data_IF_171718215819
#
_entry.id   IF_171718215819
#
_cell.length_a   1.000
_cell.length_b   1.000
_cell.length_c   1.000
_cell.angle_alpha   90.00
_cell.angle_beta   90.00
_cell.angle_gamma   90.00
#
_symmetry.space_group_name_H-M   'P 1'
#
loop_
_entity.id
_entity.type
_entity.pdbx_description
1 polymer ?
#
# COMPACT_ATOMS: atom_id res chain seq x y z
N UNK A 1 -42.02 -6.38 43.51
CA UNK A 1 -41.55 -6.59 44.87
C UNK A 1 -40.41 -7.96 45.38
N UNK A 2 -40.09 -7.66 46.23
CA UNK A 2 -38.75 -8.44 47.24
C UNK A 2 -37.30 -7.84 46.34
N UNK A 3 -36.52 -7.50 47.41
CA UNK A 3 -35.99 -7.43 48.43
C UNK A 3 -34.71 -8.00 47.74
N UNK A 4 -33.48 -8.00 48.70
CA UNK A 4 -32.59 -7.14 49.43
C UNK A 4 -31.12 -7.55 49.54
N UNK A 5 -30.66 -6.50 49.21
CA UNK A 5 -29.15 -6.42 49.50
C UNK A 5 -28.49 -6.36 51.26
N UNK A 6 -27.44 -7.47 51.64
CA UNK A 6 -26.83 -7.66 52.65
C UNK A 6 -25.61 -7.30 52.09
N UNK A 7 -24.90 -6.45 53.02
CA UNK A 7 -23.53 -6.59 53.24
C UNK A 7 -23.16 -7.49 54.30
N UNK A 8 -21.77 -8.13 54.37
CA UNK A 8 -21.20 -8.63 55.40
C UNK A 8 -19.64 -8.20 54.68
N UNK A 9 -18.10 -8.46 55.26
CA UNK A 9 -17.70 -7.29 55.94
C UNK A 9 -16.07 -7.29 55.91
N UNK A 10 -15.87 -5.95 56.27
CA UNK A 10 -14.29 -5.98 56.38
C UNK A 10 -13.70 -6.37 57.24
N UNK A 11 -12.61 -7.06 57.07
CA UNK A 11 -11.49 -7.35 57.93
C UNK A 11 -10.12 -6.94 57.44
N UNK A 12 -9.46 -6.33 58.86
CA UNK A 12 -8.57 -5.33 59.18
C UNK A 12 -6.83 -5.95 59.13
N UNK A 13 -6.17 -4.91 58.38
CA UNK A 13 -4.86 -5.07 58.52
C UNK A 13 -3.71 -6.30 58.46
N UNK A 14 -3.05 -5.99 57.29
CA UNK A 14 -1.40 -5.98 57.89
C UNK A 14 -0.92 -4.55 56.55
N UNK A 15 0.28 -3.90 57.33
CA UNK A 15 0.76 -3.11 56.75
C UNK A 15 2.54 -3.75 56.21
N UNK A 16 2.88 -2.90 54.60
CA UNK A 16 4.37 -3.21 54.65
C UNK A 16 4.75 -1.63 53.07
N UNK A 17 5.23 -0.53 53.78
CA UNK A 17 5.40 0.51 52.88
C UNK A 17 6.73 -0.11 51.89
N UNK A 18 6.68 0.75 50.91
CA UNK A 18 7.22 1.66 50.25
C UNK A 18 6.95 2.79 49.29
N UNK A 19 6.34 3.82 49.08
CA UNK A 19 5.93 4.58 48.13
C UNK A 19 6.67 4.70 47.09
N UNK A 20 6.40 4.52 45.68
CA UNK A 20 5.77 6.10 45.30
C UNK A 20 4.55 5.81 43.77
N UNK A 21 3.65 5.78 43.59
CA UNK A 21 3.14 6.42 42.35
C UNK A 21 3.37 7.80 41.72
N UNK A 22 3.52 8.05 40.40
CA UNK A 22 3.76 8.85 39.50
C UNK A 22 2.28 9.54 39.26
N UNK A 23 2.17 11.33 40.09
CA UNK A 23 0.88 11.56 39.43
C UNK A 23 0.98 12.77 38.47
N UNK A 24 0.21 12.37 37.08
CA UNK A 24 0.77 13.42 36.30
C UNK A 24 -0.20 15.08 36.72
N UNK A 25 0.26 16.25 36.85
CA UNK A 25 -0.12 17.28 37.06
C UNK A 25 -1.64 17.42 36.26
N UNK A 26 -2.79 17.41 36.97
CA UNK A 26 -4.12 18.15 36.06
C UNK A 26 -4.05 19.47 36.66
N UNK A 27 -3.83 20.55 35.99
CA UNK A 27 -3.82 21.48 35.81
C UNK A 27 -5.42 21.93 36.02
N UNK A 28 -5.81 22.95 37.15
CA UNK A 28 -7.49 23.21 37.14
C UNK A 28 -7.61 23.85 36.20
N UNK A 29 -9.39 24.09 36.02
CA UNK A 29 -9.63 24.88 34.68
C UNK A 29 -9.86 26.18 35.19
N UNK A 30 -9.65 27.23 34.37
CA UNK A 30 -9.51 28.90 34.60
C UNK A 30 -11.13 28.92 33.91
N UNK A 31 -11.79 30.27 35.17
CA UNK A 31 -13.25 30.73 34.72
C UNK A 31 -12.86 31.47 33.87
N UNK A 32 -13.69 31.50 32.57
CA UNK A 32 -13.73 32.46 31.89
C UNK A 32 -15.38 32.77 31.64
N UNK A 33 -15.99 33.20 32.34
CA UNK A 33 -17.36 34.18 32.21
C UNK A 33 -16.96 35.46 31.14
N UNK A 34 -17.69 35.29 30.11
CA UNK A 34 -17.94 36.94 29.47
C UNK A 34 -19.10 36.74 28.58
N UNK A 35 -19.66 37.84 28.60
CA UNK A 35 -20.84 38.41 28.37
C UNK A 35 -21.32 37.65 27.43
N UNK A 36 -22.23 37.49 26.96
CA UNK A 36 -23.32 37.43 25.73
C UNK A 36 -23.71 38.94 25.33
N UNK A 37 -22.99 39.01 24.00
CA UNK A 37 -23.24 40.12 23.28
C UNK A 37 -23.63 39.86 21.90
N UNK A 38 -25.37 39.75 22.29
CA UNK A 38 -26.17 39.62 20.54
C UNK A 38 -25.36 40.52 19.48
N UNK A 39 -24.48 39.58 18.50
CA UNK A 39 -24.40 40.61 17.21
C UNK A 39 -24.25 39.40 16.05
N UNK A 40 -25.56 39.26 15.45
CA UNK A 40 -26.20 38.41 14.35
C UNK A 40 -24.90 38.62 13.40
N UNK A 41 -24.08 37.95 13.06
CA UNK A 41 -23.35 38.17 11.72
C UNK A 41 -23.21 36.34 11.24
N UNK A 42 -23.01 36.00 10.68
CA UNK A 42 -22.24 34.71 9.78
C UNK A 42 -22.76 32.97 10.25
N UNK A 43 -23.85 32.40 10.22
CA UNK A 43 -23.71 30.98 9.86
C UNK A 43 -23.23 30.68 8.31
N UNK A 44 -21.55 30.86 8.44
CA UNK A 44 -21.22 30.40 7.12
C UNK A 44 -19.93 29.07 7.07
N UNK A 45 -19.67 28.98 8.32
CA UNK A 45 -18.74 28.21 8.63
C UNK A 45 -18.91 26.45 8.70
N UNK A 46 -20.35 26.14 8.83
CA UNK A 46 -20.77 24.39 8.82
C UNK A 46 -20.38 23.63 7.81
N UNK A 47 -20.58 24.36 6.43
CA UNK A 47 -21.24 23.71 4.93
C UNK A 47 -19.66 23.14 4.30
N UNK A 48 -18.29 23.94 5.26
CA UNK A 48 -17.44 23.47 4.19
C UNK A 48 -16.50 22.30 4.95
N UNK A 49 -16.95 21.88 6.21
CA UNK A 49 -16.38 20.88 7.01
C UNK A 49 -17.65 19.37 6.97
N UNK A 50 -18.37 19.53 6.50
CA UNK A 50 -19.75 18.52 6.08
C UNK A 50 -19.05 17.77 4.66
N UNK A 51 -19.10 18.79 4.06
CA UNK A 51 -18.78 18.19 2.11
C UNK A 51 -16.61 17.39 2.34
N UNK A 52 -16.09 18.19 3.61
CA UNK A 52 -14.74 16.98 3.82
C UNK A 52 -14.81 15.42 3.97
N UNK A 53 -15.42 16.01 5.11
CA UNK A 53 -16.45 14.94 6.43
C UNK A 53 -16.95 13.34 4.97
N UNK A 54 -17.91 14.26 4.16
CA UNK A 54 -18.58 13.44 3.27
C UNK A 54 -17.79 13.37 2.19
N UNK A 55 -16.68 13.82 1.71
CA UNK A 55 -15.89 13.51 0.52
C UNK A 55 -14.86 12.27 1.30
N UNK A 56 -14.29 12.24 2.80
CA UNK A 56 -13.61 11.47 3.17
C UNK A 56 -14.40 10.30 3.76
N UNK A 57 -15.33 10.16 4.24
CA UNK A 57 -16.21 8.97 4.05
C UNK A 57 -16.48 8.16 2.75
N UNK A 58 -16.53 8.84 1.53
CA UNK A 58 -16.86 8.24 0.60
C UNK A 58 -15.42 8.16 -0.08
N UNK A 59 -14.49 8.38 0.25
CA UNK A 59 -13.00 7.91 -0.31
C UNK A 59 -12.88 6.61 0.68
N UNK A 60 -12.88 6.66 1.84
CA UNK A 60 -13.07 5.73 2.25
C UNK A 60 -13.55 4.57 2.21
N UNK A 61 -14.58 4.65 1.67
CA UNK A 61 -15.41 4.01 1.22
C UNK A 61 -14.88 2.78 -0.31
N UNK A 62 -13.97 3.83 -0.50
CA UNK A 62 -13.59 3.05 -1.78
C UNK A 62 -12.72 1.73 -1.92
N UNK A 63 -13.16 0.35 -2.89
CA UNK A 63 -12.60 -0.90 -2.44
C UNK A 63 -11.22 -0.67 -2.29
N UNK A 64 -9.88 -0.41 -2.90
CA UNK A 64 -8.63 0.14 -2.83
C UNK A 64 -8.65 0.46 -1.21
N UNK A 65 -9.39 1.60 -0.42
CA UNK A 65 -9.04 1.93 0.82
C UNK A 65 -8.97 1.26 2.07
N UNK A 66 -10.50 0.43 2.00
CA UNK A 66 -10.33 -1.05 2.26
C UNK A 66 -9.75 -2.42 2.24
N UNK A 67 -9.27 -2.54 0.95
CA UNK A 67 -8.07 -3.17 1.13
C UNK A 67 -7.13 -2.81 1.46
N UNK A 68 -6.47 -1.86 1.20
CA UNK A 68 -4.99 -1.05 1.82
C UNK A 68 -5.29 -1.56 3.65
N UNK A 69 -6.41 -0.89 4.25
CA UNK A 69 -6.75 -1.37 5.69
C UNK A 69 -6.52 -2.91 5.73
N UNK A 70 -7.15 -3.22 5.08
CA UNK A 70 -6.61 -5.05 5.65
C UNK A 70 -6.02 -5.38 5.31
N UNK A 71 -4.83 -4.98 4.20
CA UNK A 71 -3.32 -5.46 4.20
C UNK A 71 -2.74 -4.73 5.29
N UNK A 72 -2.96 -3.03 5.84
CA UNK A 72 -1.93 -2.94 7.19
C UNK A 72 -2.71 -3.70 8.43
N UNK A 73 -3.37 -3.96 9.00
CA UNK A 73 -4.31 -5.00 9.80
C UNK A 73 -3.61 -6.66 9.33
N UNK A 74 -3.17 -7.31 8.05
CA UNK A 74 -3.05 -8.56 8.19
C UNK A 74 -1.36 -8.45 8.63
N UNK A 75 -0.79 -7.54 8.26
CA UNK A 75 0.84 -6.90 8.80
C UNK A 75 1.05 -6.70 10.29
N UNK A 76 -0.32 -6.01 10.96
CA UNK A 76 0.13 -6.21 12.44
C UNK A 76 -0.28 -7.42 12.76
N UNK A 77 -1.21 -8.40 12.38
CA UNK A 77 -1.00 -9.36 12.97
C UNK A 77 -0.47 -10.75 12.43
N UNK A 78 0.36 -10.29 11.37
CA UNK A 78 1.95 -11.09 11.42
C UNK A 78 3.25 -10.64 12.15
N UNK A 79 3.25 -9.31 12.04
CA UNK A 79 3.77 -9.15 13.52
C UNK A 79 3.68 -9.62 14.59
N UNK A 80 2.92 -9.37 15.23
CA UNK A 80 1.99 -9.27 16.58
C UNK A 80 2.34 -10.89 16.84
N UNK A 81 1.67 -11.61 16.04
CA UNK A 81 2.08 -13.54 15.59
C UNK A 81 3.24 -13.45 16.05
N UNK A 82 4.11 -13.52 15.27
CA UNK A 82 5.83 -13.67 15.67
C UNK A 82 6.19 -13.53 16.93
N UNK A 83 5.72 -12.24 17.55
CA UNK A 83 6.00 -11.96 18.63
C UNK A 83 5.20 -12.89 20.06
N UNK A 84 4.40 -12.91 19.62
CA UNK A 84 3.67 -14.47 20.41
C UNK A 84 4.02 -15.75 20.21
N UNK A 85 4.73 -16.09 18.78
CA UNK A 85 5.39 -17.33 18.91
C UNK A 85 6.60 -17.16 19.55
N UNK A 86 7.55 -16.13 19.68
CA UNK A 86 8.85 -15.99 20.34
C UNK A 86 8.50 -16.05 21.45
N UNK A 87 7.74 -15.11 22.19
CA UNK A 87 7.41 -15.31 23.75
C UNK A 87 6.62 -16.76 24.13
N UNK A 88 6.09 -17.32 23.43
CA UNK A 88 5.78 -19.25 23.94
C UNK A 88 6.87 -20.33 23.30
N UNK A 89 7.50 -19.55 23.14
CA UNK A 89 8.95 -20.78 22.80
C UNK A 89 10.08 -20.41 23.80
N UNK A 90 10.12 -19.06 24.30
CA UNK A 90 11.13 -18.62 25.68
C UNK A 90 10.25 -19.19 26.56
N UNK A 91 8.81 -19.36 27.04
CA UNK A 91 8.44 -20.42 28.43
C UNK A 91 8.23 -18.40 29.48
N UNK A 92 8.82 -17.71 28.88
CA UNK A 92 8.11 -16.28 29.71
C UNK A 92 6.67 -16.36 30.12
N UNK A 93 6.11 -15.95 31.32
CA UNK A 93 5.34 -15.90 31.93
C UNK A 93 4.19 -14.73 31.89
N UNK A 94 5.04 -13.97 30.59
CA UNK A 94 4.77 -12.80 29.73
C UNK A 94 2.75 -12.78 29.25
N UNK A 95 2.36 -11.59 29.49
CA UNK A 95 1.22 -12.22 28.45
C UNK A 95 1.39 -11.42 27.45
N UNK A 96 1.59 -12.64 26.45
CA UNK A 96 0.83 -12.26 24.97
C UNK A 96 0.18 -11.23 24.71
N UNK A 97 -0.06 -9.99 23.64
CA UNK A 97 -0.71 -9.05 22.97
C UNK A 97 -1.87 -9.75 22.26
N UNK A 98 -2.44 -11.06 22.71
CA UNK A 98 -3.30 -11.94 21.90
C UNK A 98 -4.54 -11.34 21.55
N UNK A 99 -4.99 -10.24 22.35
CA UNK A 99 -6.48 -9.05 22.24
C UNK A 99 -5.94 -8.91 21.15
N UNK A 100 -4.76 -8.08 20.46
CA UNK A 100 -4.10 -7.28 19.53
C UNK A 100 -4.29 -8.07 18.46
N UNK A 101 -3.73 -9.36 18.10
CA UNK A 101 -3.84 -10.73 17.34
C UNK A 101 -5.38 -10.75 16.51
N UNK A 102 -5.98 -10.93 17.45
CA UNK A 102 -7.60 -11.38 17.03
C UNK A 102 -8.19 -10.06 16.44
N UNK A 103 -8.26 -9.03 17.26
CA UNK A 103 -8.12 -7.68 16.56
C UNK A 103 -7.87 -7.88 15.15
N UNK A 104 -6.40 -7.44 14.79
CA UNK A 104 -5.90 -7.27 13.33
C UNK A 104 -6.41 -7.93 12.77
N UNK A 105 -6.54 -9.51 12.78
CA UNK A 105 -6.97 -10.58 12.67
C UNK A 105 -8.53 -10.40 11.74
N UNK A 106 -9.35 -9.94 12.62
CA UNK A 106 -11.01 -10.01 12.36
C UNK A 106 -10.97 -8.67 11.76
N UNK A 107 -10.20 -7.08 11.64
CA UNK A 107 -10.24 -6.38 10.77
C UNK A 107 -9.64 -7.06 9.70
N UNK A 108 -9.01 -7.28 9.40
CA UNK A 108 -7.63 -8.11 8.15
C UNK A 108 -8.93 -8.44 7.39
N UNK A 109 -9.60 -9.21 7.82
CA UNK A 109 -11.05 -10.68 7.33
C UNK A 109 -12.11 -9.37 6.94
N UNK A 110 -12.66 -8.36 7.95
CA UNK A 110 -13.73 -7.77 7.59
C UNK A 110 -13.37 -6.90 6.81
N UNK A 111 -12.44 -6.21 6.61
CA UNK A 111 -12.34 -4.79 5.08
C UNK A 111 -11.85 -6.06 3.91
N UNK A 112 -11.68 -6.95 3.85
CA UNK A 112 -11.43 -7.78 2.64
C UNK A 112 -12.55 -8.45 2.27
N UNK A 113 -13.76 -8.70 2.85
CA UNK A 113 -14.94 -9.06 2.62
C UNK A 113 -15.74 -7.82 2.23
N UNK A 114 -15.83 -6.40 2.66
CA UNK A 114 -15.97 -5.35 2.37
C UNK A 114 -15.40 -4.88 1.33
N UNK A 115 -14.40 -4.46 1.02
CA UNK A 115 -13.70 -4.32 -0.24
C UNK A 115 -14.34 -5.11 -1.45
N UNK A 116 -14.41 -7.25 -1.48
CA UNK A 116 -15.11 -7.26 -2.38
C UNK A 116 -15.96 -6.98 -2.50
N UNK A 117 -17.54 -7.12 -1.71
CA UNK A 117 -18.38 -6.35 -1.72
C UNK A 117 -18.62 -5.75 -2.44
N UNK A 118 -17.71 -4.05 -2.43
CA UNK A 118 -17.65 -3.45 -3.08
C UNK A 118 -17.46 -2.96 -4.68
N UNK A 119 -16.44 -3.66 -4.74
CA UNK A 119 -15.82 -4.51 -6.08
C UNK A 119 -16.46 -4.74 -7.10
N UNK A 120 -17.93 -5.40 -6.23
CA UNK A 120 -19.43 -5.84 -6.93
C UNK A 120 -20.61 -4.86 -7.09
N UNK A 121 -19.92 -3.25 -6.78
CA UNK A 121 -20.93 -2.18 -7.15
C UNK A 121 -22.05 -2.37 -5.85
N UNK A 122 -22.05 -3.47 -4.87
CA UNK A 122 -22.59 -3.30 -3.78
C UNK A 122 -22.18 -2.78 -2.66
N UNK A 123 -23.51 -2.37 -2.12
CA UNK A 123 -22.76 -1.55 -0.24
C UNK A 123 -22.72 -2.41 0.32
N UNK A 124 -21.28 -2.73 1.20
CA UNK A 124 -21.52 -3.57 2.30
C UNK A 124 -22.45 -3.23 3.63
N UNK A 125 -23.12 -4.48 3.78
CA UNK A 125 -23.98 -4.19 5.05
C UNK A 125 -23.36 -3.46 6.70
N UNK A 126 -23.71 -2.88 7.08
CA UNK A 126 -23.13 -2.18 8.92
C UNK A 126 -23.45 -3.42 9.34
N UNK A 127 -22.56 -4.64 9.53
CA UNK A 127 -22.68 -5.72 10.17
C UNK A 127 -20.64 -6.32 10.53
N UNK A 128 -20.43 -6.59 11.66
CA UNK A 128 -19.46 -7.29 11.78
C UNK A 128 -19.03 -8.82 11.69
N UNK A 129 -20.55 -9.70 10.92
CA UNK A 129 -20.85 -11.01 10.92
C UNK A 129 -20.37 -10.47 9.67
N UNK A 130 -19.15 -11.79 9.80
CA UNK A 130 -18.60 -12.15 8.55
C UNK A 130 -19.03 -13.21 7.82
N UNK A 131 -19.68 -13.88 8.00
CA UNK A 131 -20.86 -14.59 7.27
C UNK A 131 -21.86 -13.98 6.89
N UNK A 132 -22.22 -13.00 6.97
CA UNK A 132 -23.41 -12.45 6.54
C UNK A 132 -22.68 -11.23 5.45
N UNK A 133 -21.27 -10.90 5.89
CA UNK A 133 -21.02 -10.22 4.70
C UNK A 133 -20.52 -11.04 3.64
N UNK A 134 -19.76 -12.46 4.06
CA UNK A 134 -19.43 -13.35 2.69
C UNK A 134 -21.10 -13.68 1.81
N UNK A 135 -21.99 -13.83 2.96
CA UNK A 135 -23.21 -13.79 1.72
C UNK A 135 -23.97 -13.27 0.75
N UNK A 136 -23.30 -11.67 1.15
CA UNK A 136 -23.50 -10.95 -0.05
C UNK A 136 -22.48 -10.76 -1.22
N UNK A 137 -22.06 -11.80 -1.00
CA UNK A 137 -20.80 -11.79 -2.54
C UNK A 137 -21.40 -12.58 -3.48
N UNK A 138 -21.42 -12.63 -4.48
CA UNK A 138 -22.07 -13.43 -5.85
C UNK A 138 -21.53 -14.72 -5.50
N UNK A 139 -22.05 -15.87 -5.91
CA UNK A 139 -21.75 -17.21 -5.96
C UNK A 139 -20.86 -17.44 -6.61
N UNK A 140 -20.32 -16.78 -7.83
CA UNK A 140 -19.38 -17.03 -8.09
C UNK A 140 -17.94 -16.44 -7.70
N UNK A 141 -18.08 -15.57 -7.66
CA UNK A 141 -16.90 -14.89 -6.49
C UNK A 141 -16.81 -15.88 -4.75
N UNK A 142 -17.95 -16.27 -4.37
CA UNK A 142 -17.54 -16.88 -3.18
C UNK A 142 -16.70 -18.51 -3.40
N UNK A 143 -17.03 -18.92 -4.71
CA UNK A 143 -16.73 -20.33 -5.40
C UNK A 143 -15.23 -19.95 -5.07
N UNK A 144 -14.57 -18.71 -6.14
CA UNK A 144 -13.70 -18.55 -6.45
C UNK A 144 -12.34 -17.86 -5.06
N UNK A 145 -13.26 -17.66 -3.85
CA UNK A 145 -12.57 -17.73 -2.66
C UNK A 145 -12.28 -19.25 -2.17
N UNK A 146 -13.54 -19.66 -2.03
CA UNK A 146 -13.45 -21.09 -1.66
C UNK A 146 -12.12 -22.30 -2.37
N UNK A 147 -11.87 -22.06 -3.65
CA UNK A 147 -11.25 -22.76 -4.22
C UNK A 147 -9.84 -22.36 -3.78
N UNK A 148 -9.46 -21.48 -2.76
CA UNK A 148 -8.20 -20.75 -2.56
C UNK A 148 -8.30 -21.41 -1.52
N UNK A 149 -9.51 -21.37 -0.36
CA UNK A 149 -9.27 -21.69 0.43
C UNK A 149 -8.52 -22.89 1.27
N UNK A 150 -7.74 -23.34 2.09
CA UNK A 150 -6.90 -24.37 2.93
C UNK A 150 -7.12 -24.14 3.54
N UNK A 151 -8.13 -25.41 4.11
CA UNK A 151 -8.46 -25.74 5.67
C UNK A 151 -7.54 -27.41 5.46
N UNK A 152 -6.78 -27.37 6.29
CA UNK A 152 -5.95 -28.78 6.93
C UNK A 152 -5.08 -29.35 4.96
N UNK A 153 -4.81 -28.07 4.27
CA UNK A 153 -4.33 -28.99 2.93
C UNK A 153 -5.18 -29.15 1.93
N UNK A 154 -6.75 -29.36 2.29
CA UNK A 154 -7.89 -29.49 1.29
C UNK A 154 -8.14 -28.39 0.84
N UNK A 155 -8.87 -28.31 -0.69
CA UNK A 155 -9.85 -27.39 -1.45
C UNK A 155 -11.10 -27.26 -0.90
N UNK A 156 -11.39 -26.56 -0.16
CA UNK A 156 -12.81 -26.40 0.43
C UNK A 156 -14.20 -25.81 -0.43
N UNK A 157 -15.24 -25.88 0.07
CA UNK A 157 -16.48 -25.88 -0.34
C UNK A 157 -17.40 -24.49 0.06
N UNK A 158 -17.77 -23.73 -0.55
CA UNK A 158 -18.65 -22.55 -0.13
C UNK A 158 -19.43 -22.55 0.99
N UNK A 159 -19.89 -23.84 1.26
CA UNK A 159 -20.55 -24.26 2.41
C UNK A 159 -19.42 -24.19 4.19
N UNK A 160 -18.60 -24.77 3.77
CA UNK A 160 -17.55 -24.98 4.67
C UNK A 160 -16.69 -23.65 5.15
N UNK A 161 -16.24 -22.77 4.29
CA UNK A 161 -16.10 -21.18 4.26
C UNK A 161 -17.14 -21.11 5.43
N UNK A 162 -18.42 -20.64 4.53
CA UNK A 162 -19.48 -20.02 5.54
C UNK A 162 -19.66 -20.48 6.74
N UNK A 163 -19.66 -22.03 7.31
CA UNK A 163 -19.06 -22.61 8.49
C UNK A 163 -18.11 -22.20 9.64
N UNK A 164 -16.89 -22.37 8.70
CA UNK A 164 -15.48 -21.29 9.70
C UNK A 164 -15.87 -19.64 9.50
N UNK A 165 -16.54 -19.05 9.19
CA UNK A 165 -16.90 -17.85 9.17
C UNK A 165 -18.02 -17.58 10.44
N UNK A 166 -18.45 -18.62 10.31
CA UNK A 166 -20.03 -18.61 11.53
C UNK A 166 -19.11 -18.95 12.94
N UNK A 167 -18.03 -20.01 12.74
CA UNK A 167 -17.92 -20.22 14.05
C UNK A 167 -16.44 -19.35 14.68
N UNK A 168 -16.05 -18.05 13.56
CA UNK A 168 -15.44 -16.83 13.89
C UNK A 168 -15.89 -15.93 14.15
N UNK A 169 -17.46 -15.70 14.06
CA UNK A 169 -18.33 -14.14 14.63
C UNK A 169 -18.31 -14.36 16.22
N UNK A 170 -18.26 -12.82 16.10
CA UNK A 170 -18.15 -12.26 18.32
C UNK A 170 -16.53 -12.13 18.28
N UNK A 171 -15.41 -12.54 17.49
CA UNK A 171 -14.28 -12.90 17.92
C UNK A 171 -13.57 -11.06 17.90
N UNK A 172 -14.25 -10.21 17.42
CA UNK A 172 -14.05 -8.79 17.50
C UNK A 172 -14.53 -8.84 18.80
N UNK A 173 -16.04 -8.46 19.02
CA UNK A 173 -16.56 -8.25 20.25
C UNK A 173 -16.46 -8.70 21.41
N UNK A 174 -15.42 -10.75 21.79
CA UNK A 174 -15.19 -10.99 22.69
C UNK A 174 -13.70 -10.27 23.01
N UNK A 175 -12.70 -10.03 22.29
CA UNK A 175 -11.62 -9.35 22.12
C UNK A 175 -11.67 -8.38 22.20
N UNK A 176 -12.80 -7.34 21.89
CA UNK A 176 -12.35 -5.85 22.26
C UNK A 176 -12.93 -5.78 23.80
N UNK A 177 -13.12 -6.42 24.50
CA UNK A 177 -13.74 -6.37 25.70
C UNK A 177 -13.22 -7.57 26.84
N UNK A 178 -12.99 -8.46 26.28
CA UNK A 178 -11.59 -9.41 27.21
C UNK A 178 -11.03 -9.15 27.53
N UNK A 179 -10.50 -8.32 28.61
CA UNK A 179 -9.51 -8.64 29.60
C UNK A 179 -8.94 -10.22 30.33
N UNK A 180 -9.78 -10.84 30.58
CA UNK A 180 -9.57 -11.88 31.30
C UNK A 180 -9.59 -13.26 31.17
N UNK A 181 -9.32 -13.38 29.96
CA UNK A 181 -9.75 -15.10 29.46
C UNK A 181 -8.18 -15.45 28.62
N UNK A 182 -7.76 -16.59 29.40
CA UNK A 182 -6.63 -17.21 28.97
C UNK A 182 -6.50 -18.15 27.82
N UNK A 183 -7.74 -18.88 27.45
CA UNK A 183 -7.79 -19.74 26.44
C UNK A 183 -7.74 -19.25 25.12
N UNK A 184 -6.84 -19.76 24.80
CA UNK A 184 -6.71 -19.15 22.94
C UNK A 184 -6.79 -20.45 22.53
N UNK A 185 -7.97 -20.45 22.03
CA UNK A 185 -9.09 -21.16 20.85
C UNK A 185 -10.11 -20.32 19.58
N UNK A 186 -9.69 -19.33 19.46
CA UNK A 186 -10.18 -18.49 18.19
C UNK A 186 -9.43 -19.14 16.83
N UNK A 187 -10.16 -19.70 16.06
CA UNK A 187 -9.56 -20.60 14.43
C UNK A 187 -8.91 -19.74 13.88
N UNK A 188 -7.98 -19.68 14.19
CA UNK A 188 -6.92 -18.16 13.83
C UNK A 188 -6.48 -18.82 12.11
N UNK A 189 -6.08 -20.03 12.03
CA UNK A 189 -5.32 -20.68 10.98
C UNK A 189 -6.68 -20.49 9.73
N UNK A 190 -8.18 -20.81 10.14
CA UNK A 190 -9.02 -20.53 9.14
C UNK A 190 -9.53 -19.52 8.84
N UNK A 191 -9.33 -18.39 10.05
CA UNK A 191 -9.09 -17.31 9.82
C UNK A 191 -8.94 -16.76 8.69
N UNK A 192 -7.27 -16.95 8.65
CA UNK A 192 -6.00 -16.46 7.88
C UNK A 192 -6.03 -17.03 6.85
N UNK A 193 -6.24 -18.25 6.40
CA UNK A 193 -6.64 -19.21 5.45
C UNK A 193 -7.83 -18.59 4.19
N UNK A 194 -8.93 -18.16 4.79
CA UNK A 194 -9.94 -17.20 4.44
C UNK A 194 -9.55 -15.59 3.86
N UNK A 195 -8.74 -15.14 4.83
CA UNK A 195 -8.23 -13.81 4.31
C UNK A 195 -7.42 -13.68 3.24
N UNK A 196 -6.82 -14.53 3.58
CA UNK A 196 -5.59 -14.60 2.45
C UNK A 196 -5.74 -14.87 0.80
N UNK A 197 -6.94 -15.59 0.98
CA UNK A 197 -7.11 -16.20 -0.02
C UNK A 197 -8.44 -14.98 -0.57
N UNK A 198 -9.53 -13.96 -0.02
CA UNK A 198 -9.74 -12.80 -0.04
C UNK A 198 -8.88 -11.96 -0.60
N UNK A 199 -7.53 -12.30 -0.12
CA UNK A 199 -6.78 -10.83 -0.70
C UNK A 199 -6.24 -11.06 -2.41
N UNK A 200 -5.83 -12.55 -2.15
CA UNK A 200 -5.60 -12.95 -3.83
C UNK A 200 -6.78 -12.41 -4.83
N UNK A 201 -7.95 -12.58 -4.61
CA UNK A 201 -9.03 -12.34 -5.31
C UNK A 201 -9.35 -11.36 -5.47
N UNK A 202 -9.21 -10.34 -4.21
CA UNK A 202 -9.71 -8.79 -4.26
C UNK A 202 -8.26 -8.18 -5.19
N UNK A 203 -7.16 -8.73 -5.19
CA UNK A 203 -6.08 -8.04 -5.87
C UNK A 203 -6.34 -8.13 -7.07
N UNK A 204 -6.62 -9.15 -7.52
CA UNK A 204 -6.94 -9.44 -9.04
C UNK A 204 -8.05 -8.52 -9.73
N UNK A 205 -8.97 -8.56 -8.49
CA UNK A 205 -10.28 -7.75 -9.36
C UNK A 205 -9.66 -6.41 -9.20
N UNK A 206 -9.24 -5.99 -8.43
CA UNK A 206 -8.81 -4.12 -8.32
C UNK A 206 -8.08 -3.91 -9.14
N UNK A 207 -7.10 -4.55 -10.00
CA UNK A 207 -6.70 -4.49 -11.20
C UNK A 207 -7.84 -4.32 -12.50
N UNK A 208 -8.63 -4.75 -12.55
CA UNK A 208 -9.67 -4.84 -13.45
C UNK A 208 -10.69 -3.61 -13.04
N UNK A 209 -10.89 -3.54 -11.78
CA UNK A 209 -12.16 -2.44 -11.41
C UNK A 209 -11.13 -0.84 -11.70
N UNK A 210 -10.07 -0.58 -11.49
CA UNK A 210 -9.13 0.30 -11.93
C UNK A 210 -9.13 0.45 -13.44
N UNK A 211 -8.64 -0.67 -14.05
CA UNK A 211 -8.98 -0.14 -16.21
C UNK A 211 -10.20 0.00 -16.32
N UNK A 212 -11.84 -0.17 -15.36
CA UNK A 212 -12.76 0.49 -15.85
C UNK A 212 -13.36 1.56 -14.94
N UNK A 213 -13.08 1.83 -14.02
CA UNK A 213 -13.30 3.17 -13.17
C UNK A 213 -12.61 3.87 -13.32
N UNK A 214 -11.24 3.63 -13.67
CA UNK A 214 -10.03 4.59 -14.29
C UNK A 214 -9.35 4.71 -15.63
N UNK A 215 -10.47 4.80 -17.07
CA UNK A 215 -9.83 4.47 -17.93
C UNK A 215 -8.45 5.00 -18.15
N UNK A 216 -7.64 4.77 -18.68
CA UNK A 216 -6.10 5.11 -18.42
C UNK A 216 -6.23 6.67 -19.11
N UNK A 217 -7.36 7.46 -19.96
CA UNK A 217 -7.57 8.69 -20.04
C UNK A 217 -7.82 9.55 -18.49
N UNK A 218 -7.93 9.19 -17.49
CA UNK A 218 -8.12 9.83 -15.74
C UNK A 218 -6.79 9.91 -15.94
N UNK A 219 -6.11 9.33 -15.82
CA UNK A 219 -4.64 9.28 -14.68
C UNK A 219 -4.24 10.01 -15.72
N UNK A 220 -3.94 10.71 -16.86
CA UNK A 220 -2.98 11.57 -17.74
C UNK A 220 -3.41 13.18 -17.52
N UNK A 221 -4.65 13.09 -17.07
CA UNK A 221 -4.75 14.31 -16.90
C UNK A 221 -4.32 15.62 -15.27
N UNK A 222 -3.69 14.82 -14.35
CA UNK A 222 -3.08 15.37 -13.19
C UNK A 222 -1.68 15.09 -13.49
N UNK A 223 -1.23 14.61 -13.62
CA UNK A 223 0.90 14.58 -13.96
C UNK A 223 0.53 14.51 -15.71
N UNK A 224 1.03 15.86 -16.25
CA UNK A 224 0.88 15.73 -17.43
C UNK A 224 2.78 15.39 -18.49
N UNK A 225 3.22 15.08 -19.25
CA UNK A 225 4.75 14.84 -19.42
C UNK A 225 5.14 16.03 -19.10
N UNK A 226 5.06 17.18 -19.40
CA UNK A 226 5.38 18.30 -19.50
C UNK A 226 6.28 18.66 -17.31
N UNK A 227 4.79 18.20 -16.72
CA UNK A 227 4.97 18.38 -15.33
C UNK A 227 6.36 17.50 -14.92
N UNK A 228 5.91 16.42 -15.47
CA UNK A 228 7.43 15.27 -15.45
C UNK A 228 8.72 15.43 -15.83
N UNK A 229 8.78 16.01 -16.90
CA UNK A 229 9.54 16.58 -17.86
C UNK A 229 10.60 17.92 -16.74
N UNK A 230 9.42 18.86 -16.40
CA UNK A 230 10.03 20.08 -15.29
C UNK A 230 10.34 19.28 -14.14
N UNK A 231 9.95 18.31 -13.87
CA UNK A 231 10.63 17.79 -12.54
C UNK A 231 11.90 16.75 -12.80
N UNK A 232 12.03 16.61 -13.59
CA UNK A 232 13.14 16.01 -14.31
C UNK A 232 14.65 16.90 -14.58
N UNK A 233 13.96 18.25 -14.71
CA UNK A 233 14.62 19.14 -15.76
C UNK A 233 15.64 19.76 -14.49
N UNK A 234 14.41 20.10 -13.34
CA UNK A 234 14.91 20.81 -11.64
C UNK A 234 15.84 19.83 -11.01
N UNK A 235 15.31 18.17 -11.17
CA UNK A 235 16.23 17.65 -10.85
C UNK A 235 18.10 17.43 -11.04
N UNK A 236 18.00 17.77 -12.63
CA UNK A 236 19.30 17.83 -13.22
C UNK A 236 19.62 18.97 -12.99
N UNK A 237 19.22 20.14 -13.08
CA UNK A 237 19.84 21.36 -12.82
C UNK A 237 20.72 21.66 -11.40
N UNK A 238 19.86 21.40 -9.86
CA UNK A 238 20.05 20.93 -8.81
C UNK A 238 21.36 20.21 -9.14
N UNK A 239 21.26 18.35 -9.69
CA UNK A 239 22.61 18.14 -9.80
C UNK A 239 23.69 18.69 -9.95
N UNK A 240 23.81 19.36 -11.65
CA UNK A 240 24.57 20.24 -12.02
C UNK A 240 25.45 20.80 -11.44
N UNK A 241 24.33 21.85 -10.49
CA UNK A 241 24.82 22.53 -9.42
C UNK A 241 25.71 22.18 -7.96
N UNK A 242 25.28 21.72 -7.75
CA UNK A 242 25.26 20.87 -6.50
C UNK A 242 26.20 20.17 -5.99
N UNK A 243 26.39 19.23 -7.33
CA UNK A 243 27.72 18.22 -7.87
C UNK A 243 28.82 18.37 -9.07
N UNK A 244 29.60 20.26 -8.70
CA UNK A 244 29.90 20.41 -9.61
C UNK A 244 31.59 19.78 -9.53
N UNK A 245 31.52 19.47 -8.73
CA UNK A 245 32.89 18.96 -8.37
C UNK A 245 33.21 17.18 -8.59
N UNK A 246 32.08 16.99 -9.07
CA UNK A 246 32.09 15.01 -9.72
C UNK A 246 33.04 15.14 -10.98
N UNK A 247 33.69 14.69 -10.93
CA UNK A 247 34.96 13.69 -12.38
C UNK A 247 34.24 13.47 -13.71
N UNK A 248 34.32 14.12 -14.59
CA UNK A 248 33.82 14.14 -15.55
C UNK A 248 33.80 12.42 -16.63
N UNK A 249 34.36 11.59 -15.71
CA UNK A 249 34.13 10.37 -16.36
C UNK A 249 34.37 9.42 -14.82
N UNK A 250 33.19 9.83 -14.17
CA UNK A 250 32.37 8.95 -13.03
C UNK A 250 31.46 8.14 -13.78
N UNK A 251 31.16 6.90 -13.71
CA UNK A 251 30.71 6.26 -13.99
C UNK A 251 29.00 6.36 -14.24
N UNK A 252 28.30 5.99 -15.21
CA UNK A 252 26.19 6.06 -15.38
C UNK A 252 25.71 5.62 -13.88
N UNK A 253 26.33 4.51 -13.42
CA UNK A 253 26.17 4.55 -11.94
C UNK A 253 25.92 5.28 -10.84
N UNK A 254 27.13 6.01 -10.95
CA UNK A 254 27.04 6.64 -9.85
C UNK A 254 26.16 8.05 -10.36
N UNK A 255 26.17 8.82 -11.44
CA UNK A 255 25.40 9.46 -12.32
C UNK A 255 23.99 9.27 -11.72
N UNK A 256 23.42 8.01 -12.30
CA UNK A 256 22.09 7.69 -11.59
C UNK A 256 21.63 7.48 -10.07
N UNK A 257 23.07 7.05 -9.89
CA UNK A 257 22.18 7.66 -8.14
C UNK A 257 22.62 8.87 -7.48
N UNK A 258 23.17 9.67 -7.84
CA UNK A 258 23.39 10.94 -7.84
C UNK A 258 22.13 11.87 -8.40
N UNK A 259 21.66 11.67 -9.19
CA UNK A 259 20.43 12.39 -9.99
C UNK A 259 19.46 11.80 -9.48
N UNK A 260 19.26 10.44 -8.43
CA UNK A 260 17.74 9.81 -7.83
C UNK A 260 17.70 10.89 -6.54
N UNK A 261 18.50 11.12 -5.95
CA UNK A 261 19.20 11.79 -5.03
C UNK A 261 18.55 12.97 -4.96
N UNK A 262 18.81 13.65 -5.85
CA UNK A 262 18.05 15.17 -6.23
C UNK A 262 16.29 15.11 -6.94
N UNK A 263 16.38 14.16 -7.90
CA UNK A 263 14.88 13.39 -8.24
C UNK A 263 14.11 13.45 -6.88
N UNK A 264 14.67 12.54 -6.02
CA UNK A 264 13.81 12.38 -4.72
C UNK A 264 13.38 13.56 -3.68
N UNK A 265 14.74 15.01 -3.66
CA UNK A 265 14.03 16.00 -3.18
C UNK A 265 13.33 16.45 -4.03
N UNK A 266 13.37 16.85 -5.10
CA UNK A 266 11.97 17.48 -5.94
C UNK A 266 10.85 16.81 -6.01
N UNK A 267 10.87 15.53 -6.12
CA UNK A 267 9.52 15.09 -5.52
C UNK A 267 8.84 14.79 -4.13
N UNK A 268 10.24 15.10 -3.30
CA UNK A 268 9.12 15.51 -1.60
C UNK A 268 8.74 16.69 -1.70
N UNK A 269 8.86 18.07 -2.49
CA UNK A 269 8.58 19.40 -2.39
C UNK A 269 7.60 19.36 -3.58
N UNK A 270 7.01 18.26 -4.46
CA UNK A 270 5.89 18.54 -5.21
C UNK A 270 4.54 18.88 -4.62
N UNK A 271 3.39 19.47 -5.01
CA UNK A 271 2.16 19.48 -4.87
C UNK A 271 1.93 18.32 -4.47
N UNK A 272 0.79 17.69 -3.57
CA UNK A 272 0.32 16.54 -3.35
C UNK A 272 -0.69 16.72 -4.67
N UNK A 273 -1.47 17.61 -4.71
CA UNK A 273 -3.13 18.08 -5.69
C UNK A 273 -2.50 17.43 -6.78
N UNK A 274 -1.20 17.74 -7.74
CA UNK A 274 -1.21 17.84 -9.21
C UNK A 274 -0.46 15.81 -9.26
N UNK A 275 -0.23 15.21 -8.51
CA UNK A 275 -0.14 13.64 -8.46
C UNK A 275 -1.38 12.72 -8.81
N UNK A 276 -1.46 11.99 -9.43
CA UNK A 276 -2.36 11.07 -9.55
C UNK A 276 -2.95 10.44 -8.41
N UNK A 277 -4.51 9.95 -8.32
CA UNK A 277 -5.15 9.76 -7.10
C UNK A 277 -4.53 8.43 -6.24
N UNK A 278 -4.68 8.37 -5.01
CA UNK A 278 -3.92 7.68 -3.87
C UNK A 278 -2.46 7.38 -3.99
N UNK A 279 -1.41 8.48 -4.51
CA UNK A 279 -0.19 8.84 -4.22
C UNK A 279 -0.46 10.21 -3.37
N UNK A 280 0.25 10.16 -2.14
CA UNK A 280 0.89 10.88 -1.44
C UNK A 280 2.15 11.13 -1.24
N UNK A 281 3.01 12.36 -0.61
CA UNK A 281 4.37 12.14 -0.74
C UNK A 281 4.81 11.10 0.08
N UNK A 282 3.96 10.24 1.43
CA UNK A 282 4.85 9.77 1.99
C UNK A 282 5.12 8.46 1.60
N UNK A 283 4.54 7.97 0.07
CA UNK A 283 4.18 6.90 -0.01
C UNK A 283 5.16 6.63 -1.67
N UNK A 284 5.10 7.66 -1.92
CA UNK A 284 6.12 8.05 -3.36
C UNK A 284 7.43 8.33 -3.35
N UNK A 285 8.30 7.25 -3.95
CA UNK A 285 9.90 6.68 -3.92
C UNK A 285 10.62 7.16 -5.06
N UNK A 286 11.80 7.33 -5.30
CA UNK A 286 12.50 7.27 -5.89
C UNK A 286 13.70 6.31 -5.75
N UNK A 287 13.59 5.39 -6.70
CA UNK A 287 14.80 4.32 -6.52
C UNK A 287 15.93 4.21 -7.49
N UNK A 288 16.91 3.33 -7.92
CA UNK A 288 17.62 3.06 -8.85
C UNK A 288 17.60 1.12 -8.90
N UNK A 289 17.70 0.70 -9.97
CA UNK A 289 17.54 -0.70 -10.18
C UNK A 289 16.70 -1.58 -9.40
N UNK A 290 15.49 -0.91 -9.56
CA UNK A 290 14.33 -1.79 -8.26
C UNK A 290 13.95 -2.34 -8.80
N UNK A 291 14.09 -4.09 -8.34
CA UNK A 291 13.23 -4.87 -8.32
C UNK A 291 11.60 -4.82 -7.48
N UNK A 292 11.00 -4.50 -8.43
CA UNK A 292 9.80 -4.92 -7.61
C UNK A 292 8.74 -6.02 -7.61
N UNK A 293 9.03 -6.74 -7.93
CA UNK A 293 8.10 -8.18 -8.06
C UNK A 293 8.36 -9.33 -6.67
N UNK A 294 9.48 -8.61 -6.43
CA UNK A 294 10.11 -9.34 -5.20
C UNK A 294 11.43 -10.76 -6.47
N UNK A 295 11.18 -11.70 -5.58
CA UNK A 295 11.73 -13.14 -6.31
C UNK A 295 11.96 -13.36 -7.63
N UNK A 296 10.82 -12.62 -8.50
CA UNK A 296 10.61 -12.91 -10.01
C UNK A 296 10.83 -11.47 -11.03
N UNK A 297 12.35 -12.08 -11.67
CA UNK A 297 13.12 -10.94 -11.93
C UNK A 297 11.82 -10.30 -13.21
N UNK A 298 11.89 -8.94 -13.77
CA UNK A 298 11.34 -8.29 -14.35
C UNK A 298 11.95 -8.81 -16.06
N UNK A 299 10.66 -9.34 -16.39
CA UNK A 299 11.05 -9.29 -18.10
C UNK A 299 10.36 -8.51 -19.07
N UNK A 300 10.96 -7.60 -20.27
CA UNK A 300 10.26 -7.76 -21.07
C UNK A 300 9.48 -7.98 -22.37
N UNK A 301 8.77 -8.51 -22.46
CA UNK A 301 8.52 -9.97 -23.03
C UNK A 301 8.41 -9.95 -24.73
N UNK A 302 8.28 -8.78 -25.26
CA UNK A 302 8.03 -7.69 -26.46
C UNK A 302 9.81 -7.65 -26.46
N UNK A 303 10.92 -6.87 -25.90
CA UNK A 303 11.67 -7.40 -26.54
C UNK A 303 12.59 -8.68 -26.22
N UNK A 304 12.13 -9.00 -25.28
CA UNK A 304 13.22 -10.85 -25.40
C UNK A 304 12.11 -11.26 -26.82
N UNK A 305 11.01 -11.58 -27.14
CA UNK A 305 10.47 -12.08 -28.19
C UNK A 305 11.38 -11.32 -29.43
N UNK A 306 11.58 -9.95 -29.67
CA UNK A 306 12.59 -9.76 -30.78
C UNK A 306 13.73 -9.84 -30.78
N UNK A 307 14.75 -10.04 -29.35
CA UNK A 307 16.09 -10.61 -29.21
C UNK A 307 16.20 -11.83 -29.85
N UNK A 308 14.81 -12.51 -29.39
CA UNK A 308 14.74 -14.16 -29.80
C UNK A 308 14.82 -14.10 -30.86
N UNK A 309 13.78 -13.56 -32.00
CA UNK A 309 13.91 -13.55 -33.32
C UNK A 309 14.77 -13.38 -34.17
N UNK A 310 15.31 -12.12 -33.79
CA UNK A 310 16.89 -11.52 -34.52
C UNK A 310 18.09 -12.52 -34.38
N UNK A 311 17.97 -13.14 -33.51
CA UNK A 311 19.19 -14.49 -32.93
C UNK A 311 18.73 -15.47 -33.35
N UNK A 312 19.10 -15.81 -34.67
CA UNK A 312 19.62 -17.01 -35.37
C UNK A 312 20.26 -17.98 -34.59
N UNK A 313 20.24 -18.41 -33.85
CA UNK A 313 21.17 -19.88 -33.68
C UNK A 313 21.75 -19.76 -32.14
N UNK A 314 21.56 -18.76 -31.19
CA UNK A 314 22.14 -18.89 -30.07
C UNK A 314 21.91 -19.31 -28.59
N UNK A 315 21.88 -20.58 -28.54
CA UNK A 315 21.44 -21.22 -27.15
C UNK A 315 22.66 -21.30 -26.12
N UNK A 316 22.42 -19.54 -25.54
CA UNK A 316 23.16 -19.20 -24.49
C UNK A 316 21.90 -18.71 -23.84
N UNK A 317 21.90 -19.42 -22.74
CA UNK A 317 21.25 -19.67 -20.89
C UNK A 317 21.45 -17.90 -20.40
N UNK A 318 22.85 -17.35 -20.79
CA UNK A 318 23.62 -16.35 -20.23
C UNK A 318 23.10 -14.79 -20.79
N UNK A 319 22.37 -15.26 -22.03
CA UNK A 319 22.19 -13.83 -22.65
C UNK A 319 20.23 -13.88 -22.40
N UNK A 320 19.48 -14.73 -22.05
CA UNK A 320 18.32 -14.32 -21.11
C UNK A 320 18.36 -13.97 -19.79
N UNK A 321 19.29 -13.91 -19.22
CA UNK A 321 19.93 -13.33 -17.96
C UNK A 321 19.96 -11.81 -18.44
N UNK A 322 20.71 -11.36 -19.29
CA UNK A 322 20.66 -9.96 -19.60
C UNK A 322 19.39 -9.20 -19.96
N UNK A 323 18.46 -9.96 -20.11
CA UNK A 323 16.81 -9.31 -20.78
C UNK A 323 16.18 -9.07 -19.13
N UNK A 324 17.00 -9.25 -18.07
CA UNK A 324 16.41 -8.59 -17.01
C UNK A 324 16.56 -7.09 -17.19
N UNK A 325 15.27 -6.46 -17.13
CA UNK A 325 15.51 -5.23 -17.77
C UNK A 325 15.24 -4.21 -16.78
N UNK A 326 16.05 -3.54 -16.00
CA UNK A 326 15.41 -2.29 -15.05
C UNK A 326 15.84 -1.25 -15.39
N UNK A 327 14.61 -0.33 -14.84
CA UNK A 327 15.35 1.49 -15.37
C UNK A 327 16.19 1.64 -14.56
N UNK A 328 17.20 2.66 -14.68
CA UNK A 328 18.34 3.00 -14.40
C UNK A 328 17.74 3.97 -13.00
N UNK A 329 16.74 4.50 -13.09
CA UNK A 329 15.99 5.01 -12.26
C UNK A 329 14.41 5.38 -12.22
N UNK A 330 13.91 4.81 -11.18
CA UNK A 330 12.38 5.20 -11.41
C UNK A 330 11.64 5.82 -10.12
N UNK A 331 10.59 6.59 -10.66
CA UNK A 331 9.45 7.27 -9.66
C UNK A 331 8.17 6.48 -9.90
N UNK A 332 8.22 6.02 -7.98
CA UNK A 332 6.78 5.07 -8.56
C UNK A 332 6.45 4.60 -6.51
N UNK A 333 5.50 4.06 -6.47
CA UNK A 333 4.93 3.70 -4.91
C UNK A 333 5.72 2.33 -4.74
N UNK A 334 6.53 1.79 -3.70
CA UNK A 334 7.02 0.73 -3.60
C UNK A 334 5.69 -0.29 -3.77
N UNK A 335 6.29 -1.63 -4.09
CA UNK A 335 4.85 -2.60 -3.84
C UNK A 335 4.71 -3.12 -5.19
N UNK A 336 3.57 -4.61 -5.40
CA UNK A 336 3.21 -5.01 -6.58
C UNK A 336 2.54 -4.80 -7.07
N UNK A 337 1.42 -3.26 -7.32
CA UNK A 337 0.18 -2.63 -7.28
C UNK A 337 0.45 -1.32 -7.93
N UNK A 338 1.98 -0.80 -8.18
CA UNK A 338 1.82 0.63 -8.75
C UNK A 338 1.51 1.75 -7.71
N UNK A 339 1.39 2.65 -7.98
CA UNK A 339 1.62 3.11 -9.46
C UNK A 339 2.95 3.30 -9.63
N UNK A 340 3.47 3.28 -10.88
CA UNK A 340 4.42 3.82 -11.83
C UNK A 340 4.35 5.09 -12.60
N UNK A 341 5.10 6.26 -12.00
CA UNK A 341 5.21 7.18 -12.39
C UNK A 341 5.80 7.65 -13.43
N UNK A 342 7.49 7.68 -13.63
CA UNK A 342 8.88 8.10 -14.29
C UNK A 342 9.57 7.10 -14.58
N UNK A 343 9.71 6.08 -15.20
CA UNK A 343 10.97 4.93 -15.91
C UNK A 343 12.41 6.44 -16.33
N UNK A 344 13.24 6.31 -15.93
CA UNK A 344 14.46 7.01 -16.66
C UNK A 344 15.51 5.93 -16.91
N UNK A 345 16.09 6.19 -18.28
CA UNK A 345 17.67 6.07 -18.28
C UNK A 345 18.47 6.71 -18.54
N UNK A 346 19.90 6.92 -17.88
CA UNK A 346 20.72 7.76 -17.75
C UNK A 346 22.48 6.41 -18.75
N UNK A 347 22.28 8.23 -19.26
CA UNK A 347 23.39 7.59 -20.30
C UNK A 347 24.43 8.82 -20.88
N UNK A 348 25.97 8.44 -21.20
CA UNK A 348 26.51 9.60 -21.60
C UNK A 348 26.42 10.27 -22.61
N UNK A 349 26.98 11.29 -22.93
CA UNK A 349 27.02 12.32 -24.20
C UNK A 349 27.61 11.42 -24.92
N UNK A 350 28.59 10.77 -24.91
CA UNK A 350 29.19 9.66 -25.87
C UNK A 350 29.15 8.55 -26.21
N UNK A 351 27.85 8.12 -25.67
CA UNK A 351 27.29 6.91 -25.98
C UNK A 351 26.82 6.39 -27.10
N UNK A 352 27.23 5.32 -27.73
CA UNK A 352 26.49 5.46 -29.01
C UNK A 352 25.46 5.29 -29.61
N UNK A 353 24.90 5.27 -30.56
CA UNK A 353 23.85 5.87 -31.03
C UNK A 353 22.92 4.78 -31.01
N UNK A 354 23.38 3.12 -31.25
CA UNK A 354 22.79 2.07 -31.16
C UNK A 354 22.25 1.76 -30.15
N UNK A 355 23.20 2.17 -28.73
CA UNK A 355 22.83 2.21 -27.35
C UNK A 355 21.53 3.11 -27.48
N UNK A 356 21.68 4.25 -27.26
CA UNK A 356 20.67 5.51 -27.28
C UNK A 356 19.10 4.85 -27.62
N UNK A 357 19.51 4.47 -29.23
CA UNK A 357 17.75 3.62 -29.80
C UNK A 357 17.88 2.66 -29.07
N UNK A 358 18.26 2.06 -28.01
CA UNK A 358 17.71 0.79 -27.58
C UNK A 358 17.24 1.41 -26.40
N UNK A 359 17.73 1.89 -25.51
CA UNK A 359 17.08 2.24 -24.67
C UNK A 359 15.82 3.19 -25.19
N UNK A 360 15.88 3.92 -25.77
CA UNK A 360 14.59 4.13 -26.23
C UNK A 360 13.33 3.12 -26.33
N UNK A 361 13.89 2.17 -26.72
CA UNK A 361 13.07 1.04 -27.20
C UNK A 361 12.66 0.50 -25.90
N UNK A 362 13.29 0.43 -24.70
CA UNK A 362 13.18 -0.36 -23.75
C UNK A 362 12.04 0.99 -23.28
N UNK A 363 12.84 1.77 -22.97
CA UNK A 363 11.58 3.43 -22.58
C UNK A 363 9.93 3.19 -23.32
N UNK A 364 9.88 2.66 -23.93
CA UNK A 364 8.43 2.65 -24.83
C UNK A 364 8.02 1.41 -24.03
N UNK A 365 9.01 0.21 -23.93
CA UNK A 365 8.25 -1.27 -23.40
C UNK A 365 7.96 -1.03 -22.12
N UNK A 366 8.75 0.04 -21.30
CA UNK A 366 8.01 0.34 -20.02
C UNK A 366 7.08 0.89 -19.63
N UNK A 367 6.43 1.44 -20.72
CA UNK A 367 4.89 2.57 -20.47
C UNK A 367 3.92 1.76 -20.97
N UNK A 368 3.96 0.88 -21.91
CA UNK A 368 3.06 -0.45 -22.71
C UNK A 368 3.07 -1.82 -21.44
N UNK A 369 4.47 -2.15 -21.09
CA UNK A 369 4.29 -3.35 -20.13
C UNK A 369 4.26 -3.17 -18.80
N UNK A 370 5.01 -2.41 -18.41
CA UNK A 370 5.58 -1.93 -16.99
C UNK A 370 4.21 -0.90 -16.15
N UNK A 371 3.63 -0.23 -16.88
CA UNK A 371 2.62 0.78 -17.20
C UNK A 371 3.13 1.68 -15.99
N UNK A 372 4.49 2.25 -17.04
CA UNK A 372 4.82 3.70 -16.26
C UNK A 372 4.14 4.74 -17.28
N UNK A 373 3.75 6.12 -16.21
CA UNK A 373 3.25 7.32 -17.02
C UNK A 373 3.71 7.95 -18.29
N UNK A 374 5.36 8.19 -17.82
CA UNK A 374 6.15 8.71 -18.54
C UNK A 374 7.20 8.01 -18.66
N UNK A 375 8.39 8.50 -19.46
CA UNK A 375 9.17 7.41 -19.61
C UNK A 375 10.44 8.45 -20.15
N UNK A 376 11.89 8.70 -19.79
CA UNK A 376 12.92 9.40 -20.40
C UNK A 376 14.09 8.79 -20.42
N UNK A 377 14.93 9.12 -21.41
CA UNK A 377 16.17 8.99 -21.41
C UNK A 377 16.97 10.40 -21.00
N UNK A 378 18.18 10.47 -19.93
CA UNK A 378 18.74 12.10 -19.67
C UNK A 378 19.86 11.30 -20.10
N UNK A 379 20.64 12.67 -20.94
CA UNK A 379 21.99 12.11 -21.35
C UNK A 379 22.65 13.59 -21.03
N UNK A 380 23.82 12.65 -19.65
CA UNK A 380 25.17 13.63 -19.19
C UNK A 380 26.35 13.86 -20.05
N UNK A 381 26.77 15.17 -19.83
CA UNK A 381 28.03 15.03 -20.40
C UNK A 381 28.49 16.94 -20.22
N UNK A 382 29.57 17.31 -20.25
CA UNK A 382 29.96 18.47 -20.22
C UNK A 382 29.54 19.68 -20.72
N UNK A 383 28.23 19.59 -21.14
CA UNK A 383 27.12 20.78 -21.36
C UNK A 383 25.77 20.40 -20.56
N UNK A 384 24.84 21.49 -20.40
CA UNK A 384 23.67 21.07 -19.82
C UNK A 384 23.01 20.03 -20.14
N UNK A 385 22.74 18.82 -18.90
CA UNK A 385 21.87 17.81 -19.18
C UNK A 385 20.88 17.80 -19.93
N UNK A 386 20.76 16.68 -21.36
CA UNK A 386 19.77 16.58 -22.40
C UNK A 386 18.68 15.42 -21.89
N UNK A 387 17.60 16.19 -21.90
CA UNK A 387 15.56 15.22 -21.70
C UNK A 387 15.90 14.90 -23.34
N UNK A 388 14.96 13.79 -23.43
CA UNK A 388 14.60 12.76 -24.61
C UNK A 388 13.36 12.21 -23.77
N UNK A 389 12.17 12.57 -23.78
CA UNK A 389 10.83 11.69 -24.43
C UNK A 389 10.93 10.56 -24.54
N UNK A 390 10.41 9.48 -24.26
CA UNK A 390 9.98 8.32 -25.31
C UNK A 390 8.56 8.66 -25.66
N UNK A 391 8.49 8.76 -26.68
CA UNK A 391 7.20 8.68 -27.23
C UNK A 391 6.37 7.12 -27.80
N UNK A 392 5.24 6.81 -27.20
CA UNK A 392 4.24 5.69 -28.04
C UNK A 392 4.23 6.26 -29.57
N UNK A 393 4.24 5.81 -30.68
CA UNK A 393 3.61 5.72 -31.51
C UNK A 393 2.03 5.23 -31.37
N UNK A 394 1.46 6.26 -31.80
CA UNK A 394 -0.07 5.71 -32.23
C UNK A 394 -0.42 4.63 -32.61
N UNK A 395 -0.99 3.54 -31.69
CA UNK A 395 -1.11 2.08 -32.15
C UNK A 395 -2.38 2.46 -33.49
N UNK A 396 -1.80 1.96 -34.59
CA UNK A 396 -2.60 1.77 -35.70
C UNK A 396 -3.88 1.11 -35.68
#
# INVERSE_FOLDING_TARGET
>A
MWRTWRRLPVGHLARSTLCAPWRPRCREPVPMARHFSQDSTAMATDFFEWDELSRAADDALRPERMFEGSRDFLRGWEVLWAIHQSIAAKGSGEQTPISACAMCASMALELALKSLITLEQKEPVASHSFARLFRQVSGRLREEVASQVRFDGASTSVNAVTSCLKSCEGTLDKWRYRHEHRDIDFNQGHMMSVTLALHEVVSRRLVEWRKRSHPIQTQRASFTEERARALVARALERLHHEESDLADDVNERTWSHRFAVHLEREVRRMDVRLLPEGITRGNLSVDCEYNRRGDDPKRLHELAARVKAEADGLDSVADMDALTVYPDVIVHRRGKLGPNLIAIEVKRANARREAIEWDMEKLTTYKSELGYIHAFLVVFGRRRPRIVAARASPMP
#
